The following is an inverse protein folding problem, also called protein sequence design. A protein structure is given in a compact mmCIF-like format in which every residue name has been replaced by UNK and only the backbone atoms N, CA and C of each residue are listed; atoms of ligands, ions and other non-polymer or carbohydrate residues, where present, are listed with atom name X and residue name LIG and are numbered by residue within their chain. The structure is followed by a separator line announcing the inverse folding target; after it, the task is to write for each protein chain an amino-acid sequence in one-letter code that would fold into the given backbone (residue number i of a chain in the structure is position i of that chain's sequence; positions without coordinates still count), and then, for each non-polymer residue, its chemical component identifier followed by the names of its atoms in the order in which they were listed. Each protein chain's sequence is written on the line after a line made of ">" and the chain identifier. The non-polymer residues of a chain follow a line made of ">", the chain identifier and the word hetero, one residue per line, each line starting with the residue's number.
data_IF_190137064176
#
_entry.id   IF_190137064176
#
_cell.length_a   1.000
_cell.length_b   1.000
_cell.length_c   1.000
_cell.angle_alpha   90.00
_cell.angle_beta   90.00
_cell.angle_gamma   90.00
#
_symmetry.space_group_name_H-M   'P 1'
#
loop_
_entity.id
_entity.type
_entity.pdbx_description
1 polymer ?
#
# COMPACT_ATOMS: atom_id res chain seq x y z
N UNK A 1 -12.56 3.02 35.56
CA UNK A 1 -10.75 3.22 36.00
C UNK A 1 -10.52 4.42 34.72
N UNK A 2 -10.19 5.65 35.48
CA UNK A 2 -10.38 6.88 34.94
C UNK A 2 -8.54 6.92 34.62
N UNK A 3 -8.30 7.17 33.65
CA UNK A 3 -7.27 7.27 33.03
C UNK A 3 -6.74 9.00 32.79
N UNK A 4 -6.25 9.05 34.19
CA UNK A 4 -5.65 10.71 34.49
C UNK A 4 -3.99 10.51 34.01
N UNK A 5 -4.00 10.93 32.47
CA UNK A 5 -2.57 10.86 32.50
C UNK A 5 -1.70 12.17 32.23
N UNK A 6 -1.02 12.07 33.71
CA UNK A 6 -0.29 13.73 33.94
C UNK A 6 1.01 13.22 33.52
N UNK A 7 0.68 13.95 31.83
CA UNK A 7 1.75 13.65 31.52
C UNK A 7 2.76 15.11 31.52
N UNK A 8 3.69 15.46 31.88
CA UNK A 8 4.87 16.52 31.96
C UNK A 8 5.03 16.79 30.91
N UNK A 9 4.52 17.90 30.72
CA UNK A 9 4.66 18.79 29.23
C UNK A 9 6.31 19.13 28.69
N UNK A 10 7.34 18.85 29.52
CA UNK A 10 8.46 18.64 29.48
C UNK A 10 9.48 17.26 29.15
N UNK A 11 8.64 16.55 29.28
CA UNK A 11 9.63 14.88 28.76
C UNK A 11 8.74 14.60 26.97
N UNK A 12 8.05 15.18 26.83
CA UNK A 12 7.51 14.86 24.99
C UNK A 12 8.29 15.71 24.43
N UNK A 13 8.97 17.06 24.41
CA UNK A 13 10.00 17.80 23.92
C UNK A 13 11.36 16.72 23.44
N UNK A 14 11.63 16.21 24.22
CA UNK A 14 12.80 15.73 24.56
C UNK A 14 13.25 14.15 23.58
N UNK A 15 12.02 13.53 23.33
CA UNK A 15 11.80 12.30 23.02
C UNK A 15 11.47 12.53 21.27
N UNK A 16 10.91 13.41 21.23
CA UNK A 16 11.20 13.92 19.78
C UNK A 16 12.28 15.22 19.57
N UNK A 17 13.47 15.23 20.21
CA UNK A 17 14.41 15.70 19.60
C UNK A 17 14.92 14.86 18.14
N UNK A 18 15.51 15.44 17.27
CA UNK A 18 16.17 15.31 16.13
C UNK A 18 16.51 13.87 16.46
N UNK A 19 17.19 13.14 17.00
CA UNK A 19 17.81 11.98 17.24
C UNK A 19 16.58 10.89 17.45
N UNK A 20 16.23 10.89 18.33
CA UNK A 20 14.92 9.46 19.07
C UNK A 20 14.22 9.33 17.68
N UNK A 21 13.66 10.81 17.24
CA UNK A 21 12.80 10.67 16.00
C UNK A 21 13.19 10.28 14.48
N UNK A 22 14.87 10.49 14.33
CA UNK A 22 15.22 10.71 13.34
C UNK A 22 15.28 8.57 13.27
N UNK A 23 15.82 8.34 14.26
CA UNK A 23 15.58 6.65 14.57
C UNK A 23 13.99 5.95 14.23
N UNK A 24 13.72 6.38 14.81
CA UNK A 24 12.27 5.82 14.72
C UNK A 24 11.49 5.89 13.32
N UNK A 25 12.03 6.71 12.23
CA UNK A 25 11.39 6.95 11.39
C UNK A 25 12.54 6.15 10.20
N UNK A 26 13.45 5.73 10.91
CA UNK A 26 14.36 5.13 10.18
C UNK A 26 13.48 3.66 9.76
N UNK A 27 12.31 2.98 10.15
CA UNK A 27 11.67 2.34 9.21
C UNK A 27 10.51 2.92 9.10
N UNK A 28 9.67 2.37 7.79
CA UNK A 28 8.28 3.28 8.03
C UNK A 28 8.17 2.26 6.54
N UNK A 29 6.77 3.07 5.79
CA UNK A 29 5.78 3.28 4.79
C UNK A 29 6.07 3.93 3.72
N UNK A 30 6.11 4.03 2.66
CA UNK A 30 5.99 5.17 1.64
C UNK A 30 4.54 4.33 0.29
N UNK A 31 4.30 5.27 -0.42
CA UNK A 31 2.96 5.21 -0.89
C UNK A 31 3.34 6.41 -2.18
N UNK A 32 3.49 5.93 -4.05
CA UNK A 32 3.21 6.45 -4.69
C UNK A 32 1.83 8.10 -4.67
N UNK A 33 2.48 8.79 -5.11
CA UNK A 33 1.26 10.39 -5.18
C UNK A 33 0.24 9.53 -5.61
N UNK A 34 -1.16 9.79 -5.56
CA UNK A 34 -2.56 9.53 -6.26
C UNK A 34 -3.24 10.62 -6.56
N UNK A 35 -3.45 11.17 -7.12
CA UNK A 35 -3.70 12.01 -7.61
C UNK A 35 -5.74 11.99 -7.84
N UNK A 36 -6.16 10.84 -7.86
CA UNK A 36 -7.94 10.30 -7.40
C UNK A 36 -8.00 11.21 -6.39
N UNK A 37 -9.01 11.85 -7.05
CA UNK A 37 -10.37 12.37 -5.57
C UNK A 37 -10.45 11.66 -4.05
N UNK A 38 -10.28 12.14 -3.00
CA UNK A 38 -10.22 11.14 -1.81
C UNK A 38 -8.99 10.18 -1.36
N UNK A 39 -8.21 9.99 -2.54
CA UNK A 39 -7.48 8.80 -2.24
C UNK A 39 -6.27 9.48 -0.99
N UNK A 40 -5.76 8.35 -0.44
CA UNK A 40 -4.69 8.31 0.64
C UNK A 40 -3.64 8.27 0.27
N UNK A 41 -2.92 9.68 0.34
CA UNK A 41 -1.54 9.89 0.39
C UNK A 41 -0.42 10.25 1.25
N UNK A 42 0.68 10.26 1.40
CA UNK A 42 1.53 10.00 2.25
C UNK A 42 1.85 10.91 3.24
N UNK A 43 1.30 12.39 2.62
CA UNK A 43 1.30 13.25 3.94
C UNK A 43 -0.24 12.82 5.09
N UNK A 44 -1.04 12.84 4.65
CA UNK A 44 -2.07 12.24 5.87
C UNK A 44 -1.71 10.75 6.61
N UNK A 45 -1.14 10.06 5.58
CA UNK A 45 -0.23 8.61 6.33
C UNK A 45 0.96 9.15 7.59
N UNK A 46 1.74 9.86 7.05
CA UNK A 46 2.76 10.08 7.92
C UNK A 46 2.13 11.26 9.23
N UNK A 47 1.19 11.97 9.26
CA UNK A 47 0.69 13.16 10.36
C UNK A 47 -0.12 11.65 10.67
N UNK A 48 -1.22 10.59 10.55
CA UNK A 48 -1.63 9.82 11.79
C UNK A 48 -0.81 9.49 12.16
N UNK A 49 0.57 8.49 11.60
CA UNK A 49 1.51 7.89 11.79
C UNK A 49 2.49 8.80 13.14
N UNK A 50 2.57 9.80 12.94
CA UNK A 50 3.14 10.94 14.13
C UNK A 50 2.18 11.23 15.18
N UNK A 51 1.06 11.45 14.96
CA UNK A 51 -0.24 11.20 16.13
C UNK A 51 -0.47 10.07 17.22
N UNK A 52 -0.27 8.85 16.14
CA UNK A 52 -0.42 7.78 17.32
C UNK A 52 0.91 7.67 17.43
N UNK A 53 2.10 7.61 17.15
CA UNK A 53 3.29 7.20 18.09
C UNK A 53 4.13 8.22 18.92
N UNK A 54 3.65 9.45 18.48
CA UNK A 54 3.56 10.63 19.32
C UNK A 54 2.71 10.38 21.14
N UNK A 55 1.72 9.36 21.16
CA UNK A 55 1.08 9.09 22.07
C UNK A 55 1.24 7.68 22.86
N UNK A 56 2.70 7.22 22.45
CA UNK A 56 3.28 5.81 22.60
C UNK A 56 4.57 6.30 23.33
N UNK A 57 4.78 5.64 24.48
CA UNK A 57 6.13 5.60 25.18
C UNK A 57 7.40 4.91 24.37
N UNK A 58 8.44 5.52 24.11
CA UNK A 58 9.70 5.30 23.16
C UNK A 58 10.68 4.39 24.46
N UNK A 59 10.32 2.92 25.08
CA UNK A 59 11.39 2.51 25.92
C UNK A 59 12.57 2.40 25.32
N UNK A 60 12.99 2.17 24.43
CA UNK A 60 14.30 2.26 23.98
C UNK A 60 15.44 3.53 24.29
N UNK A 61 14.34 4.82 24.24
CA UNK A 61 14.89 5.87 24.66
C UNK A 61 14.85 6.59 25.57
N UNK A 62 14.20 6.52 26.45
CA UNK A 62 13.93 6.58 28.33
C UNK A 62 15.23 6.49 29.30
N UNK A 63 15.60 7.59 29.78
CA UNK A 63 16.98 7.91 30.19
C UNK A 63 17.02 7.04 31.65
N UNK A 64 15.82 6.35 31.87
CA UNK A 64 16.07 6.39 33.59
C UNK A 64 15.52 4.48 33.83
N UNK A 65 15.62 4.21 32.49
CA UNK A 65 15.11 2.50 32.40
C UNK A 65 15.97 1.54 33.01
N UNK A 66 15.83 0.59 34.00
CA UNK A 66 16.87 -0.35 34.11
C UNK A 66 16.82 -1.02 33.14
N UNK A 67 18.16 -1.81 32.77
CA UNK A 67 18.40 -2.43 31.31
C UNK A 67 17.91 -4.21 31.02
N UNK A 68 17.63 -4.37 31.70
CA UNK A 68 16.24 -5.64 32.30
C UNK A 68 14.92 -5.35 31.56
N UNK A 69 14.61 -4.51 31.70
CA UNK A 69 13.37 -4.25 31.10
C UNK A 69 13.42 -3.73 29.66
N UNK A 70 14.17 -2.92 29.78
CA UNK A 70 14.25 -2.50 28.03
C UNK A 70 15.02 -3.99 27.24
N UNK A 71 15.21 -4.86 27.56
CA UNK A 71 15.79 -6.48 26.94
C UNK A 71 14.23 -7.15 27.48
N UNK A 72 13.28 -6.78 27.70
CA UNK A 72 12.30 -7.30 27.71
C UNK A 72 11.25 -6.62 26.52
N UNK A 73 11.40 -5.24 26.49
CA UNK A 73 10.79 -4.92 25.16
C UNK A 73 11.09 -5.35 23.85
N UNK A 74 12.63 -5.07 24.14
CA UNK A 74 13.44 -5.42 22.73
C UNK A 74 13.08 -7.14 22.26
N UNK A 75 12.73 -7.83 23.05
CA UNK A 75 12.46 -9.19 22.59
C UNK A 75 11.06 -9.07 21.76
N UNK A 76 10.34 -8.69 22.24
CA UNK A 76 8.66 -8.48 21.73
C UNK A 76 8.67 -7.98 20.34
N UNK A 77 9.62 -7.04 20.02
CA UNK A 77 9.84 -6.35 19.07
C UNK A 77 10.64 -6.85 18.33
N UNK A 78 11.30 -8.16 18.35
CA UNK A 78 12.58 -8.51 17.53
C UNK A 78 11.93 -10.28 17.24
N UNK A 79 11.65 -10.37 18.21
CA UNK A 79 10.55 -11.65 18.15
C UNK A 79 9.01 -11.97 18.48
N UNK A 80 8.27 -11.14 17.11
CA UNK A 80 7.01 -11.32 17.78
C UNK A 80 6.60 -12.50 17.14
N UNK A 81 5.60 -13.57 18.15
CA UNK A 81 4.81 -14.36 17.61
C UNK A 81 3.53 -14.70 16.45
N UNK A 82 3.49 -13.52 16.41
CA UNK A 82 2.17 -13.06 15.83
C UNK A 82 1.70 -11.73 15.86
N UNK A 83 1.52 -11.36 14.43
CA UNK A 83 1.26 -9.54 14.37
C UNK A 83 1.25 -9.30 12.64
N UNK A 84 -0.07 -9.22 11.65
CA UNK A 84 -0.77 -9.12 11.72
C UNK A 84 -2.21 -9.94 10.95
N UNK A 85 -3.52 -9.97 11.53
CA UNK A 85 -4.31 -11.16 10.76
C UNK A 85 -5.61 -10.78 10.46
N UNK A 86 -5.35 -9.16 9.90
CA UNK A 86 -6.56 -8.76 9.06
C UNK A 86 -6.17 -8.68 7.73
N UNK A 87 -7.23 -7.33 6.89
CA UNK A 87 -6.67 -7.00 6.06
C UNK A 87 -5.92 -5.52 5.68
N UNK A 88 -5.58 -5.20 4.58
CA UNK A 88 -4.91 -3.66 4.92
C UNK A 88 -5.31 -2.55 5.32
N UNK A 89 -5.13 -1.87 5.81
CA UNK A 89 -5.25 -0.42 6.48
C UNK A 89 -5.71 0.51 6.30
N UNK A 90 -5.01 0.36 4.42
CA UNK A 90 -5.26 1.60 3.70
C UNK A 90 -6.58 2.10 2.82
N UNK A 91 -7.46 0.84 2.81
CA UNK A 91 -8.49 1.41 2.37
C UNK A 91 -9.67 1.65 3.86
N UNK A 92 -9.53 1.67 5.01
CA UNK A 92 -10.03 1.79 5.64
C UNK A 92 -10.60 3.22 6.28
N UNK A 93 -11.26 3.67 5.83
CA UNK A 93 -11.67 5.59 5.68
C UNK A 93 -11.73 5.46 7.15
N UNK A 94 -12.15 4.94 8.20
CA UNK A 94 -12.14 5.36 9.52
C UNK A 94 -11.10 5.34 10.08
N UNK A 95 -10.09 4.69 9.97
CA UNK A 95 -8.43 4.90 9.86
C UNK A 95 -7.74 5.91 9.89
N UNK A 96 -8.70 6.74 8.92
CA UNK A 96 -7.80 7.95 8.42
C UNK A 96 -8.84 9.20 8.03
N UNK A 97 -9.34 9.45 8.84
CA UNK A 97 -10.42 10.70 9.38
C UNK A 97 -9.25 12.02 9.43
N UNK A 98 -10.36 12.56 9.52
CA UNK A 98 -9.32 14.22 9.78
C UNK A 98 -9.16 14.69 11.38
N UNK A 99 -8.57 14.91 11.64
CA UNK A 99 -8.57 15.17 12.79
C UNK A 99 -8.58 17.13 13.49
N UNK A 100 -9.89 17.30 13.52
CA UNK A 100 -10.09 18.44 13.70
C UNK A 100 -9.78 19.23 15.59
N UNK A 101 -10.47 18.47 15.97
CA UNK A 101 -10.12 18.62 17.57
C UNK A 101 -9.28 17.57 18.18
N UNK A 102 -9.05 17.88 19.59
CA UNK A 102 -8.32 17.19 20.48
C UNK A 102 -8.98 15.84 20.61
N UNK A 103 -10.36 15.85 20.92
CA UNK A 103 -11.32 14.39 21.00
C UNK A 103 -11.16 14.00 19.69
N UNK A 104 -11.11 14.52 18.93
CA UNK A 104 -10.83 13.73 17.33
C UNK A 104 -9.44 12.71 17.47
N UNK A 105 -8.39 13.46 17.75
CA UNK A 105 -6.96 12.78 18.30
C UNK A 105 -6.88 11.76 18.92
N UNK A 106 -8.15 11.86 20.00
CA UNK A 106 -7.68 10.47 21.03
C UNK A 106 -8.19 9.77 20.46
N UNK A 107 -9.74 9.93 19.96
CA UNK A 107 -10.58 8.96 18.90
C UNK A 107 -9.93 8.10 18.06
N UNK A 108 -8.68 9.03 17.30
CA UNK A 108 -7.81 8.66 16.36
C UNK A 108 -7.20 7.52 17.14
N UNK A 109 -6.23 8.02 17.81
CA UNK A 109 -4.94 6.88 18.16
C UNK A 109 -5.55 5.85 18.84
N UNK A 110 -7.27 5.89 19.81
CA UNK A 110 -7.39 4.99 20.22
C UNK A 110 -7.94 3.72 19.21
N UNK A 111 -8.74 4.44 18.25
CA UNK A 111 -8.72 3.37 16.67
C UNK A 111 -8.29 2.81 16.37
N UNK A 112 -6.59 3.29 16.31
CA UNK A 112 -5.72 2.35 15.53
C UNK A 112 -5.03 1.76 16.98
N UNK A 113 -5.18 1.80 18.11
CA UNK A 113 -4.60 0.92 19.24
C UNK A 113 -5.36 -0.38 19.15
N UNK A 114 -6.59 -0.08 19.32
CA UNK A 114 -7.53 -1.11 19.53
C UNK A 114 -7.71 -2.11 18.03
N UNK A 115 -7.17 -0.91 17.17
CA UNK A 115 -7.58 -2.27 15.65
C UNK A 115 -6.16 -3.35 15.95
N UNK A 116 -5.04 -2.82 15.74
CA UNK A 116 -3.97 -3.48 16.00
C UNK A 116 -3.84 -4.72 17.08
N UNK A 117 -4.42 -4.17 17.95
CA UNK A 117 -4.30 -5.15 19.13
C UNK A 117 -5.10 -6.54 19.00
N UNK A 118 -6.81 -6.20 18.09
CA UNK A 118 -7.64 -7.00 18.07
C UNK A 118 -7.24 -7.91 16.87
N UNK A 119 -6.07 -7.11 16.33
CA UNK A 119 -5.43 -8.13 15.10
C UNK A 119 -3.96 -8.72 15.29
N UNK A 120 -4.13 -8.96 16.67
CA UNK A 120 -3.19 -9.89 17.28
C UNK A 120 -1.67 -9.17 17.56
N UNK A 121 -1.91 -7.97 17.52
CA UNK A 121 -0.06 -7.37 17.69
C UNK A 121 0.04 -6.92 19.30
N UNK A 122 -1.07 -7.40 20.11
CA UNK A 122 -0.80 -6.81 21.51
C UNK A 122 0.93 -7.23 22.03
N UNK A 123 1.77 -8.11 21.77
CA UNK A 123 2.96 -8.12 22.01
C UNK A 123 4.03 -6.79 21.25
N UNK A 124 3.64 -6.93 20.25
CA UNK A 124 4.31 -4.71 19.50
C UNK A 124 4.05 -3.57 20.51
N UNK A 125 2.65 -3.87 20.88
CA UNK A 125 1.90 -2.92 21.46
C UNK A 125 2.61 -2.39 22.38
N UNK A 126 3.19 -3.55 23.46
CA UNK A 126 3.77 -3.14 24.17
C UNK A 126 5.34 -2.92 24.21
N UNK A 127 5.63 -3.45 23.28
CA UNK A 127 7.07 -2.90 22.86
C UNK A 127 7.07 -1.15 22.88
N UNK A 128 6.03 -0.50 22.66
CA UNK A 128 6.03 1.02 22.89
C UNK A 128 6.19 1.45 21.26
N UNK A 129 6.71 2.64 21.16
CA UNK A 129 6.40 3.28 19.61
C UNK A 129 7.48 2.56 18.93
N UNK A 130 8.31 2.02 18.88
CA UNK A 130 8.97 1.29 17.37
C UNK A 130 7.73 -0.49 17.65
N UNK A 131 7.77 -0.38 18.32
CA UNK A 131 6.35 -1.64 17.90
C UNK A 131 4.70 -1.36 17.23
N UNK A 132 4.25 0.06 17.73
CA UNK A 132 3.05 0.35 17.45
C UNK A 132 3.64 0.77 15.79
N UNK A 133 4.81 1.52 15.66
CA UNK A 133 5.84 1.77 14.42
C UNK A 133 5.23 0.26 13.21
N UNK A 134 5.58 -0.46 13.84
CA UNK A 134 6.04 -1.78 13.11
C UNK A 134 4.53 -2.05 12.57
N UNK A 135 3.81 -2.67 13.77
CA UNK A 135 2.63 -3.02 13.48
C UNK A 135 1.76 -2.37 12.76
N UNK A 136 2.09 -0.93 12.54
CA UNK A 136 1.03 -0.14 11.84
C UNK A 136 1.75 -0.44 10.00
N UNK A 137 2.90 -0.34 10.26
CA UNK A 137 3.49 -0.65 8.72
C UNK A 137 2.90 -2.06 8.10
N UNK A 138 3.15 -3.07 9.04
CA UNK A 138 2.17 -4.24 8.92
C UNK A 138 1.18 -4.56 8.40
N UNK A 139 -0.17 -3.60 9.03
CA UNK A 139 -1.35 -2.76 8.58
C UNK A 139 -1.25 -2.69 7.24
N UNK A 140 -0.38 -1.95 6.95
CA UNK A 140 -1.03 -1.16 5.64
C UNK A 140 -1.14 -1.88 4.79
N UNK A 141 0.26 -3.25 4.88
CA UNK A 141 0.18 -4.20 3.58
C UNK A 141 -0.37 -6.12 3.60
N UNK A 142 -1.14 -5.54 4.99
CA UNK A 142 -1.80 -6.75 5.38
C UNK A 142 -0.39 -7.70 5.44
N UNK A 143 0.89 -7.44 5.70
CA UNK A 143 2.02 -8.25 6.19
C UNK A 143 1.99 -8.94 7.59
N UNK A 144 2.58 -10.45 7.78
CA UNK A 144 1.75 -11.21 8.85
C UNK A 144 3.01 -11.56 9.07
N UNK A 145 2.99 -12.10 10.36
CA UNK A 145 4.15 -12.53 11.18
C UNK A 145 3.04 -13.28 11.84
N UNK A 146 3.81 -14.54 11.27
CA UNK A 146 3.49 -15.71 11.55
C UNK A 146 4.62 -16.73 12.38
N UNK A 147 4.46 -17.73 13.41
CA UNK A 147 5.50 -17.71 14.26
C UNK A 147 6.57 -18.19 13.85
N UNK A 148 7.03 -18.24 12.57
CA UNK A 148 8.36 -18.83 11.50
C UNK A 148 8.74 -17.87 10.27
N UNK A 149 7.64 -17.45 9.90
CA UNK A 149 7.48 -16.88 8.68
C UNK A 149 7.00 -15.20 8.79
N UNK A 150 7.33 -13.88 7.65
CA UNK A 150 6.79 -13.16 7.08
C UNK A 150 6.17 -13.54 6.28
N UNK A 151 4.45 -13.00 5.93
CA UNK A 151 3.85 -13.66 5.15
C UNK A 151 3.66 -11.70 4.29
N UNK A 152 3.38 -11.27 2.87
CA UNK A 152 2.85 -10.78 2.48
C UNK A 152 1.69 -10.47 1.94
N UNK A 153 0.46 -10.58 2.27
CA UNK A 153 -1.89 -11.12 2.13
C UNK A 153 -2.06 -10.35 1.70
N UNK A 154 -1.49 -9.47 1.04
CA UNK A 154 -2.40 -8.21 -0.25
C UNK A 154 -2.73 -9.22 -0.85
N UNK A 155 -4.30 -8.49 -1.48
CA UNK A 155 -4.85 -9.06 -2.59
C UNK A 155 -3.86 -7.80 -3.99
N UNK A 156 -3.64 -8.85 -5.11
CA UNK A 156 -3.09 -8.24 -6.06
C UNK A 156 -3.81 -7.43 -6.61
N UNK A 157 -5.29 -7.33 -6.70
CA UNK A 157 -6.27 -6.46 -6.98
C UNK A 157 -5.93 -4.75 -6.23
N UNK A 158 -5.67 -4.88 -4.74
CA UNK A 158 -4.87 -3.75 -4.56
C UNK A 158 -4.05 -3.04 -5.05
N UNK A 159 -2.78 -3.97 -5.36
CA UNK A 159 -1.52 -3.57 -5.48
C UNK A 159 -1.59 -2.23 -6.77
N UNK A 160 -2.39 -1.43 -7.30
CA UNK A 160 -2.48 -0.20 -8.10
C UNK A 160 -1.31 0.67 -7.64
N UNK A 161 -0.89 0.88 -6.87
CA UNK A 161 0.06 1.61 -6.37
C UNK A 161 1.27 1.35 -6.33
N UNK A 162 2.42 2.29 -6.27
CA UNK A 162 4.15 1.91 -5.65
C UNK A 162 3.81 1.96 -4.17
N UNK A 163 4.53 0.70 -3.71
CA UNK A 163 4.56 0.36 -1.86
C UNK A 163 5.89 0.90 -1.89
N UNK A 164 6.05 1.30 -0.47
CA UNK A 164 7.63 1.11 0.14
C UNK A 164 7.54 0.57 1.85
N UNK A 165 7.89 -0.78 1.58
CA UNK A 165 7.99 -0.83 3.32
C UNK A 165 9.49 -0.94 3.62
N UNK A 166 10.27 -0.18 4.48
CA UNK A 166 11.58 -0.13 4.81
C UNK A 166 11.75 -0.33 6.15
N UNK A 167 12.79 -1.22 6.38
CA UNK A 167 13.27 -1.77 7.37
C UNK A 167 12.00 -2.47 8.39
N UNK A 168 11.50 -3.42 7.76
CA UNK A 168 10.74 -4.13 8.67
C UNK A 168 11.61 -4.71 9.43
N UNK A 169 11.32 -4.76 10.84
CA UNK A 169 12.27 -5.78 11.57
C UNK A 169 12.02 -7.05 11.56
N UNK A 170 12.55 -7.81 11.20
CA UNK A 170 12.69 -9.48 11.55
C UNK A 170 13.53 -10.47 12.05
N UNK A 171 13.56 -10.49 13.32
CA UNK A 171 14.49 -10.98 14.27
C UNK A 171 15.34 -10.00 14.90
N UNK A 172 16.86 -10.31 15.30
CA UNK A 172 17.36 -9.81 15.76
C UNK A 172 18.32 -9.16 14.91
N UNK A 173 18.42 -7.80 14.90
CA UNK A 173 19.07 -7.03 13.75
C UNK A 173 18.88 -7.62 12.37
N UNK A 174 17.55 -8.17 11.88
CA UNK A 174 17.56 -7.97 10.45
C UNK A 174 16.51 -7.01 10.25
N UNK A 175 17.03 -6.62 8.87
CA UNK A 175 15.71 -5.43 8.38
C UNK A 175 15.35 -5.57 7.18
N UNK A 176 13.99 -5.96 6.67
CA UNK A 176 13.49 -6.50 5.46
C UNK A 176 13.03 -5.52 4.68
N UNK A 177 13.51 -5.14 3.47
CA UNK A 177 12.50 -3.87 2.49
C UNK A 177 11.94 -4.74 1.57
N UNK A 178 10.43 -4.77 1.53
CA UNK A 178 9.76 -4.64 0.48
C UNK A 178 9.56 -3.41 0.17
N UNK A 179 9.35 -3.28 -1.96
CA UNK A 179 8.52 -2.97 -2.80
C UNK A 179 8.30 -3.35 -3.59
N UNK A 180 7.09 -2.65 -3.85
CA UNK A 180 5.50 -2.81 -5.07
C UNK A 180 5.68 -1.47 -6.07
N UNK A 181 6.24 -2.34 -7.12
CA UNK A 181 6.33 -1.20 -8.11
C UNK A 181 5.32 -1.91 -9.50
N UNK A 182 4.21 -0.93 -10.06
CA UNK A 182 3.34 -1.00 -11.13
C UNK A 182 4.43 -0.65 -12.03
N UNK A 183 4.49 -1.45 -12.81
CA UNK A 183 5.02 -1.27 -14.08
C UNK A 183 4.25 -0.59 -15.20
N UNK A 184 5.02 -0.40 -16.78
CA UNK A 184 4.18 0.39 -17.74
C UNK A 184 3.32 -0.67 -18.58
N UNK A 185 3.40 -1.98 -18.12
CA UNK A 185 2.45 -3.22 -18.44
C UNK A 185 1.32 -3.08 -17.22
N UNK A 186 1.18 -2.22 -16.38
CA UNK A 186 0.22 -2.08 -15.37
C UNK A 186 0.43 -3.60 -14.54
N UNK A 187 1.26 -4.37 -14.72
CA UNK A 187 1.03 -5.29 -13.51
C UNK A 187 2.29 -4.97 -12.46
N UNK A 188 1.73 -5.48 -10.60
CA UNK A 188 2.63 -5.30 -9.68
C UNK A 188 3.64 -6.34 -9.84
N UNK A 189 4.91 -5.56 -9.48
CA UNK A 189 5.97 -7.05 -9.15
C UNK A 189 6.70 -6.18 -7.51
N UNK A 190 6.82 -7.66 -6.88
CA UNK A 190 7.45 -7.15 -5.72
C UNK A 190 9.50 -7.56 -5.40
N UNK A 191 9.63 -5.84 -4.91
CA UNK A 191 11.16 -6.28 -4.88
C UNK A 191 11.50 -6.19 -3.29
N UNK A 192 12.41 -7.24 -2.96
CA UNK A 192 12.71 -7.66 -1.67
C UNK A 192 14.23 -7.66 -1.82
N UNK A 193 14.47 -6.52 -0.89
CA UNK A 193 16.04 -6.91 0.06
C UNK A 193 16.40 -6.87 1.81
N UNK A 194 17.46 -7.13 1.78
CA UNK A 194 17.82 -7.18 3.08
C UNK A 194 19.03 -5.72 3.41
N UNK A 195 18.19 -5.09 4.02
CA UNK A 195 19.39 -3.85 4.73
C UNK A 195 20.21 -4.33 5.72
N UNK A 196 20.32 -5.11 6.53
CA UNK A 196 21.08 -5.94 7.39
C UNK A 196 20.33 -7.36 7.75
N UNK A 197 21.65 -8.52 8.23
CA UNK A 197 20.78 -9.63 8.44
C UNK A 197 22.09 -10.42 9.51
N UNK A 198 21.07 -11.10 10.43
CA UNK A 198 21.79 -12.29 11.51
C UNK A 198 22.23 -13.40 10.70
N UNK A 199 21.16 -14.08 9.64
CA UNK A 199 21.30 -15.24 9.04
C UNK A 199 20.54 -15.03 8.03
N UNK A 200 20.92 -16.84 7.09
CA UNK A 200 20.32 -16.26 6.10
C UNK A 200 19.07 -16.35 5.40
N UNK A 201 17.87 -15.52 5.10
CA UNK A 201 16.57 -15.49 4.59
C UNK A 201 16.56 -15.90 2.95
N UNK A 202 15.44 -16.30 3.39
CA UNK A 202 15.02 -16.88 1.55
C UNK A 202 13.38 -16.54 1.86
N UNK A 203 13.55 -16.34 0.20
CA UNK A 203 11.90 -15.88 -0.14
C UNK A 203 11.28 -16.98 -1.08
N UNK A 204 9.75 -16.94 -1.29
CA UNK A 204 9.19 -17.33 -2.16
C UNK A 204 7.55 -16.26 -2.66
N UNK A 205 7.67 -16.61 -3.97
CA UNK A 205 6.28 -15.94 -4.55
C UNK A 205 5.43 -16.84 -4.25
N UNK A 206 4.07 -16.74 -4.41
CA UNK A 206 2.77 -17.11 -3.74
C UNK A 206 2.74 -18.57 -4.26
N UNK A 207 1.93 -19.12 -2.99
CA UNK A 207 2.05 -20.61 -3.33
C UNK A 207 3.59 -21.65 -3.12
N UNK A 208 4.76 -20.68 -2.95
CA UNK A 208 6.11 -21.21 -2.99
C UNK A 208 6.36 -22.81 -3.48
N UNK A 209 6.04 -23.12 -4.99
CA UNK A 209 6.23 -23.91 -5.66
C UNK A 209 7.72 -23.65 -6.20
N UNK A 210 8.37 -22.80 -6.65
CA UNK A 210 9.64 -23.16 -6.86
C UNK A 210 10.60 -23.02 -5.42
N UNK A 211 11.84 -23.26 -5.64
CA UNK A 211 12.46 -23.25 -4.66
C UNK A 211 13.45 -22.17 -4.45
N UNK A 212 13.27 -21.75 -2.89
CA UNK A 212 13.28 -20.73 -1.98
C UNK A 212 14.41 -19.82 -2.69
N UNK A 213 14.53 -18.87 -2.53
CA UNK A 213 15.52 -17.86 -3.37
C UNK A 213 16.22 -17.12 -2.25
N UNK A 214 17.09 -17.50 -2.10
CA UNK A 214 18.09 -16.92 -1.05
C UNK A 214 18.32 -15.22 -1.02
N UNK A 215 17.79 -14.51 -0.16
CA UNK A 215 17.74 -13.49 0.36
C UNK A 215 19.34 -12.27 0.39
N UNK A 216 19.28 -11.39 -0.43
CA UNK A 216 20.45 -10.62 -0.34
C UNK A 216 20.44 -9.02 -0.24
N UNK A 217 21.28 -8.10 -0.23
CA UNK A 217 21.36 -6.68 0.31
C UNK A 217 20.73 -5.93 -1.27
N UNK A 218 21.10 -7.17 -2.38
CA UNK A 218 19.87 -6.01 -3.72
C UNK A 218 18.71 -6.63 -3.82
N UNK A 219 17.94 -5.46 -4.52
CA UNK A 219 16.35 -6.06 -4.71
C UNK A 219 16.37 -6.85 -5.54
N UNK A 220 15.64 -8.11 -5.76
CA UNK A 220 15.32 -9.30 -5.82
C UNK A 220 13.91 -8.96 -6.35
N UNK A 221 13.90 -9.33 -7.63
CA UNK A 221 12.31 -9.59 -8.00
C UNK A 221 11.24 -10.53 -7.67
N UNK A 222 10.31 -10.84 -7.28
CA UNK A 222 9.14 -12.00 -7.58
C UNK A 222 7.71 -11.03 -8.43
N UNK A 223 7.56 -12.18 -8.74
CA UNK A 223 6.84 -11.94 -9.59
C UNK A 223 5.02 -11.53 -8.68
N UNK A 224 4.06 -10.83 -9.19
CA UNK A 224 3.01 -11.14 -8.15
C UNK A 224 2.13 -12.09 -8.42
N UNK A 225 1.64 -13.83 -8.16
CA UNK A 225 0.61 -14.11 -8.29
C UNK A 225 -0.79 -14.07 -8.01
N UNK A 226 -1.46 -14.71 -8.63
CA UNK A 226 -2.92 -14.93 -7.88
C UNK A 226 -3.33 -16.34 -7.85
N UNK A 227 -3.61 -17.26 -6.84
CA UNK A 227 -4.36 -18.00 -6.23
C UNK A 227 -5.41 -18.88 -5.85
N UNK A 228 -5.91 -19.94 -6.37
CA UNK A 228 -7.61 -19.64 -5.90
C UNK A 228 -6.70 -21.81 -4.39
N UNK A 229 -7.37 -21.73 -3.41
CA UNK A 229 -7.87 -20.28 -3.15
C UNK A 229 -6.44 -18.97 -2.85
N UNK A 230 -7.35 -18.16 -2.39
CA UNK A 230 -6.39 -16.96 -2.10
C UNK A 230 -5.20 -17.28 -0.94
N UNK A 231 -3.93 -16.90 -1.23
CA UNK A 231 -2.74 -17.25 -0.41
C UNK A 231 -2.14 -15.94 -0.31
N UNK A 232 -1.14 -15.80 0.19
CA UNK A 232 -0.29 -14.77 0.75
C UNK A 232 0.75 -14.59 -0.48
N UNK A 233 1.01 -13.42 -1.39
CA UNK A 233 1.76 -13.02 -2.49
C UNK A 233 3.51 -13.57 -2.11
N UNK A 234 3.64 -13.58 -1.29
CA UNK A 234 5.30 -13.45 -0.47
C UNK A 234 5.12 -13.77 0.67
N UNK A 235 6.48 -14.94 0.84
CA UNK A 235 6.57 -15.69 1.94
C UNK A 235 8.42 -15.09 2.39
N UNK A 236 8.32 -14.98 3.54
CA UNK A 236 10.05 -14.25 4.13
C UNK A 236 10.04 -15.44 5.17
N UNK A 237 11.33 -16.20 4.93
CA UNK A 237 11.90 -16.88 6.72
C UNK A 237 13.37 -17.02 6.74
N UNK A 238 14.00 -17.39 7.57
CA UNK A 238 14.99 -17.67 8.28
C UNK A 238 15.53 -19.61 7.86
N UNK A 239 14.77 -20.17 8.16
CA UNK A 239 14.23 -21.29 8.41
C UNK A 239 14.18 -22.44 6.81
N UNK A 240 14.75 -22.38 5.77
CA UNK A 240 15.03 -23.13 4.54
C UNK A 240 13.94 -23.93 4.71
N UNK A 241 14.12 -25.08 5.63
CA UNK A 241 13.86 -26.15 5.86
C UNK A 241 11.77 -26.29 5.61
N UNK A 242 11.49 -25.06 6.87
CA UNK A 242 9.93 -24.51 7.27
C UNK A 242 9.94 -23.98 6.08
N UNK A 243 10.21 -23.51 5.14
CA UNK A 243 9.75 -22.88 3.66
C UNK A 243 9.59 -23.97 2.71
N UNK A 244 10.25 -25.13 2.81
CA UNK A 244 10.39 -26.28 1.98
C UNK A 244 8.93 -27.02 2.57
N UNK A 245 8.90 -27.22 3.86
CA UNK A 245 7.58 -27.91 4.31
C UNK A 245 5.96 -26.77 4.36
N UNK A 246 6.65 -25.68 3.96
CA UNK A 246 5.67 -24.85 4.10
C UNK A 246 4.71 -25.00 2.64
N UNK A 247 5.31 -25.28 1.39
CA UNK A 247 4.60 -25.97 0.15
C UNK A 247 4.23 -26.73 0.00
N UNK A 248 3.91 -27.78 1.12
CA UNK A 248 3.15 -28.87 1.56
C UNK A 248 1.49 -28.78 2.17
N UNK A 249 1.97 -27.51 2.98
CA UNK A 249 0.30 -26.95 3.58
C UNK A 249 0.00 -26.19 3.11
N UNK A 250 0.33 -25.52 1.91
CA UNK A 250 -0.21 -24.64 1.40
C UNK A 250 -1.03 -25.30 0.43
N UNK A 251 -2.42 -24.72 0.40
CA UNK A 251 -3.50 -25.84 -0.49
C UNK A 251 -3.98 -25.01 -1.70
N UNK A 252 -3.12 -25.11 -2.60
CA UNK A 252 -3.42 -24.29 -4.10
C UNK A 252 -3.65 -25.07 -4.99
N UNK A 253 -4.88 -24.96 -5.97
CA UNK A 253 -5.44 -25.69 -6.96
C UNK A 253 -4.62 -24.91 -8.21
N UNK A 254 -4.71 -23.78 -8.14
CA UNK A 254 -4.13 -22.70 -9.32
C UNK A 254 -3.48 -21.77 -8.85
N UNK A 255 -1.97 -21.94 -9.64
CA UNK A 255 -1.24 -20.78 -9.73
C UNK A 255 -1.34 -19.81 -10.80
N UNK A 256 -1.67 -18.40 -10.97
CA UNK A 256 -1.69 -17.11 -12.28
C UNK A 256 -0.82 -16.61 -11.97
N UNK A 257 -0.12 -16.00 -12.76
CA UNK A 257 0.31 -14.40 -12.66
C UNK A 257 -0.39 -13.45 -12.67
N UNK A 258 -0.27 -12.64 -11.97
CA UNK A 258 -1.88 -11.50 -11.72
C UNK A 258 -1.91 -11.09 -12.42
N UNK A 259 -2.98 -10.25 -13.10
CA UNK A 259 -3.43 -9.88 -14.41
C UNK A 259 -2.81 -8.06 -14.10
N UNK A 260 -2.54 -7.99 -15.28
CA UNK A 260 -2.75 -6.28 -15.63
C UNK A 260 -3.96 -5.59 -14.66
N UNK A 261 -3.63 -4.61 -14.11
CA UNK A 261 -4.60 -3.56 -13.85
C UNK A 261 -5.05 -2.82 -14.58
N UNK A 262 -6.47 -2.43 -14.60
CA UNK A 262 -7.16 -2.00 -15.54
C UNK A 262 -6.59 -0.64 -15.92
N UNK A 263 -6.62 0.07 -17.15
CA UNK A 263 -5.78 0.97 -17.27
C UNK A 263 -6.77 2.48 -17.09
N UNK A 264 -8.13 2.21 -16.68
CA UNK A 264 -8.79 3.41 -15.96
C UNK A 264 -7.97 3.88 -14.80
N UNK A 265 -8.06 2.89 -13.95
CA UNK A 265 -7.43 3.03 -12.66
C UNK A 265 -6.28 3.19 -12.34
N UNK A 266 -5.15 3.05 -13.21
CA UNK A 266 -3.79 3.41 -13.26
C UNK A 266 -4.00 4.78 -13.52
N UNK A 267 -4.75 5.25 -14.69
CA UNK A 267 -4.67 6.32 -15.32
C UNK A 267 -5.21 7.63 -14.02
N UNK A 268 -6.12 6.82 -13.49
CA UNK A 268 -6.70 7.84 -11.93
C UNK A 268 -6.05 7.90 -11.05
N UNK A 269 -5.48 7.17 -11.16
CA UNK A 269 -4.22 7.33 -9.31
C UNK A 269 -3.14 8.24 -10.34
N UNK A 270 -2.63 8.42 -11.45
CA UNK A 270 -1.72 8.67 -12.01
C UNK A 270 -2.33 10.59 -12.03
N UNK A 271 -3.25 10.60 -13.17
CA UNK A 271 -3.79 11.66 -13.83
C UNK A 271 -4.91 12.52 -13.20
N UNK A 272 -5.28 11.82 -12.20
CA UNK A 272 -6.74 12.39 -11.60
C UNK A 272 -7.96 12.01 -11.97
N UNK A 273 -7.88 11.70 -13.34
CA UNK A 273 -9.14 11.30 -13.93
C UNK A 273 -8.86 9.97 -14.69
N UNK A 274 -9.91 9.59 -15.49
CA UNK A 274 -10.25 8.24 -16.21
C UNK A 274 -9.60 8.15 -17.57
N UNK A 275 -9.59 9.33 -17.94
CA UNK A 275 -8.97 9.64 -19.21
C UNK A 275 -7.42 9.73 -19.57
N UNK A 276 -6.87 9.44 -18.57
CA UNK A 276 -5.41 9.68 -18.92
C UNK A 276 -5.30 10.90 -19.26
N UNK A 277 -3.75 10.73 -18.75
CA UNK A 277 -2.88 12.39 -18.84
C UNK A 277 -3.58 13.47 -19.92
N UNK A 278 -3.59 13.33 -20.87
CA UNK A 278 -4.64 14.00 -21.75
C UNK A 278 -5.04 15.36 -21.35
N UNK A 279 -4.72 16.69 -21.69
CA UNK A 279 -5.37 17.74 -20.98
C UNK A 279 -6.93 17.80 -21.36
N UNK A 280 -7.84 18.30 -20.70
CA UNK A 280 -9.18 18.57 -21.17
C UNK A 280 -9.45 19.15 -22.06
N UNK A 281 -8.62 20.21 -22.94
CA UNK A 281 -8.79 21.12 -24.22
C UNK A 281 -8.58 20.07 -25.31
N UNK A 282 -7.33 18.96 -25.10
CA UNK A 282 -7.43 17.64 -26.33
C UNK A 282 -9.06 17.28 -26.27
N UNK A 283 -9.60 16.46 -25.68
CA UNK A 283 -10.95 16.00 -25.50
C UNK A 283 -12.08 17.20 -26.18
N UNK A 284 -12.33 18.41 -25.62
CA UNK A 284 -12.88 20.04 -26.16
C UNK A 284 -12.41 19.60 -27.52
N UNK A 285 -11.44 19.76 -28.40
CA UNK A 285 -11.20 19.77 -28.98
C UNK A 285 -10.97 18.75 -30.23
N UNK A 286 -11.55 17.56 -29.99
CA UNK A 286 -11.73 16.47 -30.69
C UNK A 286 -13.49 16.34 -30.58
N UNK A 287 -14.05 16.87 -29.48
CA UNK A 287 -15.59 16.74 -29.56
C UNK A 287 -16.10 18.30 -30.55
N UNK A 288 -15.52 19.45 -30.76
CA UNK A 288 -15.65 20.21 -31.69
C UNK A 288 -15.44 19.61 -33.05
N UNK A 289 -14.30 19.16 -33.20
CA UNK A 289 -14.48 18.33 -34.83
C UNK A 289 -15.06 17.13 -34.83
N UNK A 290 -15.70 16.33 -34.17
CA UNK A 290 -16.85 15.72 -34.56
C UNK A 290 -17.64 16.52 -34.54
N UNK A 291 -18.34 17.22 -33.97
CA UNK A 291 -19.51 18.53 -33.93
C UNK A 291 -19.54 19.22 -35.58
N UNK A 292 -18.30 19.87 -36.18
CA UNK A 292 -18.00 20.31 -37.07
C UNK A 292 -18.04 19.06 -38.30
N UNK A 293 -17.10 17.76 -38.24
CA UNK A 293 -17.59 16.98 -39.36
C UNK A 293 -19.26 16.49 -39.61
N UNK A 294 -19.76 16.00 -38.05
CA UNK A 294 -21.42 15.93 -38.45
C UNK A 294 -22.24 16.77 -38.83
N UNK A 295 -21.86 18.26 -38.59
CA UNK A 295 -22.56 19.45 -39.28
C UNK A 295 -22.22 19.56 -40.93
N UNK A 296 -20.91 18.89 -41.04
CA UNK A 296 -20.90 18.95 -42.62
C UNK A 296 -20.95 18.15 -43.60
N UNK A 297 -21.54 16.69 -42.93
CA UNK A 297 -22.33 15.40 -43.20
C UNK A 297 -23.97 15.64 -43.56
N UNK A 298 -24.25 16.52 -42.27
CA UNK A 298 -25.07 17.07 -42.47
C UNK A 298 -25.99 17.98 -43.98
N UNK A 299 -24.87 19.21 -43.65
CA UNK A 299 -24.78 19.53 -44.94
C UNK A 299 -25.05 19.28 -46.10
N UNK A 300 -23.93 17.98 -46.45
CA UNK A 300 -24.09 17.61 -47.51
C UNK A 300 -25.39 16.35 -48.23
N UNK A 301 -26.01 15.62 -47.12
CA UNK A 301 -26.91 15.19 -47.02
C UNK A 301 -28.26 16.14 -47.32
N UNK A 302 -27.98 17.04 -46.76
CA UNK A 302 -29.15 18.10 -46.82
C UNK A 302 -29.00 18.48 -48.46
N UNK A 303 -27.92 18.84 -48.72
CA UNK A 303 -27.62 19.74 -50.32
C UNK A 303 -27.97 18.43 -51.19
N UNK A 304 -27.75 17.29 -51.32
CA UNK A 304 -28.38 16.21 -52.20
C UNK A 304 -29.16 16.05 -51.93
N UNK A 305 -30.34 15.86 -51.04
CA UNK A 305 -31.78 15.50 -51.45
C UNK A 305 -32.41 16.69 -51.29
N UNK A 306 -32.26 18.20 -51.21
CA UNK A 306 -33.21 19.27 -51.09
C UNK A 306 -32.90 19.91 -52.46
N UNK A 307 -31.18 20.49 -53.35
CA UNK A 307 -31.43 20.25 -54.74
C UNK A 307 -31.17 19.19 -55.52
N UNK A 308 -31.50 18.07 -55.00
CA UNK A 308 -31.92 16.60 -56.33
C UNK A 308 -33.36 17.08 -56.54
N UNK A 309 -34.26 17.78 -55.87
CA UNK A 309 -35.54 17.86 -56.66
C UNK A 309 -36.07 19.15 -57.55
N UNK A 310 -34.90 20.01 -57.54
CA UNK A 310 -35.12 21.39 -58.32
C UNK A 310 -34.58 21.10 -59.69
N UNK A 311 -33.42 20.11 -59.79
CA UNK A 311 -33.23 19.69 -61.51
C UNK A 311 -33.63 18.47 -61.84
N UNK A 312 -34.48 18.04 -61.43
CA UNK A 312 -35.18 17.28 -62.19
C UNK A 312 -36.52 17.55 -63.36
N UNK A 313 -37.04 19.07 -62.35
CA UNK A 313 -38.04 19.76 -62.58
C UNK A 313 -37.85 20.49 -64.50
N UNK A 314 -37.02 20.90 -64.30
CA UNK A 314 -36.07 21.56 -65.54
C UNK A 314 -36.12 20.71 -66.94
N UNK A 315 -35.68 19.77 -66.75
CA UNK A 315 -35.29 18.89 -67.86
C UNK A 315 -36.51 18.66 -68.82
N UNK A 316 -37.84 18.48 -68.49
CA UNK A 316 -38.91 17.86 -69.13
C UNK A 316 -39.03 18.79 -69.64
N UNK A 317 -38.90 20.09 -70.10
CA UNK A 317 -39.95 21.58 -71.16
C UNK A 317 -39.11 21.57 -72.10
N UNK A 318 -38.18 21.18 -72.85
CA UNK A 318 -37.21 21.64 -73.82
C UNK A 318 -37.19 20.77 -75.32
N UNK A 319 -37.87 20.03 -75.46
CA UNK A 319 -38.52 19.36 -76.43
C UNK A 319 -39.79 18.62 -76.68
N UNK A 320 -40.20 19.71 -77.55
CA UNK A 320 -41.85 19.41 -78.59
C UNK A 320 -41.36 20.84 -79.83
#
# INVERSE_FOLDING_TARGET
>A
MTFVVAISHSRIHDMITVKGGAYLWSSGFGISISKAEGALNGDKINLTMYYVLSHMPAYAHEHDREPREVDVYSKMLYYPDRCYEGHHTLQNIKMWEDVLSMDDLIEQVKTWIITLEKQGCAPLLKAGAEGVLQAMVLSFGALRFKNEHLEFAANPKDLHRDYYFRRLIYGNNTHVNISVIVGGDNKANLFVALDRNDKPYYACDAGCVDAPVKLTNEMMQFPVKLTDPQTAILYITYDRQHMEDLKHAIHVKDIVEAPAHEHHVIALHRHGHHYGGLPMLFWLSIGFLILVFHLFLFKLIFNEYCQGHDNRYIRGKYNL
#
